data_IF_088180157620
#
_entry.id   IF_088180157620
#
_cell.length_a   1.000
_cell.length_b   1.000
_cell.length_c   1.000
_cell.angle_alpha   90.00
_cell.angle_beta   90.00
_cell.angle_gamma   90.00
#
_symmetry.space_group_name_H-M   'P 1'
#
loop_
_entity.id
_entity.type
_entity.pdbx_description
1 polymer ?
#
# COMPACT_ATOMS: atom_id res chain seq x y z
N UNK A 1 7.42 -16.29 18.60
CA UNK A 1 7.66 -16.58 17.34
C UNK A 1 6.31 -16.61 16.82
N UNK A 2 5.90 -15.62 16.19
CA UNK A 2 4.80 -15.12 15.39
C UNK A 2 4.29 -16.09 14.13
N UNK A 3 4.06 -16.91 13.81
CA UNK A 3 4.23 -17.28 12.47
C UNK A 3 4.08 -16.76 11.16
N UNK A 4 4.66 -16.93 10.23
CA UNK A 4 4.67 -16.07 9.35
C UNK A 4 3.46 -15.87 8.67
N UNK A 5 2.59 -14.91 8.65
CA UNK A 5 1.10 -15.52 7.94
C UNK A 5 1.00 -15.78 6.50
N UNK A 6 -0.21 -16.34 6.10
CA UNK A 6 -0.48 -17.30 5.20
C UNK A 6 -0.33 -15.85 4.23
N UNK A 7 0.10 -16.35 3.09
CA UNK A 7 0.44 -15.41 1.88
C UNK A 7 -0.62 -16.18 0.52
N UNK A 8 -1.54 -15.67 0.21
CA UNK A 8 -2.11 -16.25 -0.89
C UNK A 8 -1.51 -15.85 -2.53
N UNK A 9 -1.51 -16.83 -3.57
CA UNK A 9 -0.91 -15.74 -4.80
C UNK A 9 -1.81 -15.37 -5.25
N UNK A 10 -1.59 -14.06 -6.62
CA UNK A 10 -1.90 -13.16 -7.23
C UNK A 10 -1.61 -13.88 -8.29
N UNK A 11 -0.07 -13.72 -8.69
CA UNK A 11 0.41 -13.73 -10.00
C UNK A 11 1.89 -12.94 -10.17
N UNK A 12 2.68 -12.93 -10.79
CA UNK A 12 3.96 -12.39 -11.19
C UNK A 12 4.10 -12.19 -12.58
N UNK A 13 4.62 -10.70 -12.14
CA UNK A 13 5.07 -9.76 -13.69
C UNK A 13 6.01 -8.81 -13.81
N UNK A 14 6.95 -9.41 -14.56
CA UNK A 14 8.26 -8.13 -15.07
C UNK A 14 9.30 -8.74 -13.73
N UNK A 15 8.98 -10.14 -13.04
CA UNK A 15 10.15 -10.14 -12.20
C UNK A 15 9.83 -10.08 -11.10
N UNK A 16 8.63 -9.25 -10.47
CA UNK A 16 7.54 -9.22 -9.26
C UNK A 16 6.81 -10.49 -8.93
N UNK A 17 6.94 -10.65 -8.39
CA UNK A 17 5.98 -11.78 -7.18
C UNK A 17 4.25 -10.77 -6.82
N UNK A 18 3.07 -11.07 -7.09
CA UNK A 18 2.23 -10.15 -6.53
C UNK A 18 1.42 -11.42 -5.24
N UNK A 19 1.39 -11.19 -4.41
CA UNK A 19 0.62 -12.08 -2.92
C UNK A 19 -0.41 -11.15 -2.19
N UNK A 20 -1.36 -11.61 -1.71
CA UNK A 20 -2.45 -10.98 -0.54
C UNK A 20 -1.64 -11.87 0.75
N UNK A 21 -1.61 -10.99 2.00
CA UNK A 21 -1.24 -11.20 3.21
C UNK A 21 -2.63 -10.68 4.10
N UNK A 22 -2.94 -11.50 5.51
CA UNK A 22 -3.39 -11.13 6.66
C UNK A 22 -2.64 -10.35 7.52
N UNK A 23 -1.84 -9.41 6.86
CA UNK A 23 -1.60 -8.47 8.85
C UNK A 23 -1.58 -7.28 8.30
N UNK A 24 -1.38 -6.27 9.01
CA UNK A 24 -1.51 -4.96 9.10
C UNK A 24 -0.03 -4.16 9.05
N UNK A 25 0.18 -2.66 8.26
CA UNK A 25 1.56 -2.15 8.03
C UNK A 25 2.53 -1.87 8.97
N UNK A 26 2.01 -2.32 10.39
CA UNK A 26 3.13 -2.71 11.54
C UNK A 26 4.12 -3.54 11.07
N UNK A 27 2.71 -4.72 11.38
CA UNK A 27 3.79 -6.22 11.31
C UNK A 27 4.26 -6.90 10.25
N UNK A 28 3.83 -5.79 9.01
CA UNK A 28 4.31 -6.59 7.65
C UNK A 28 6.08 -6.89 7.50
N UNK A 29 6.73 -7.95 7.48
CA UNK A 29 7.93 -7.90 7.53
C UNK A 29 8.77 -8.33 6.29
N UNK A 30 8.78 -6.37 5.85
CA UNK A 30 9.17 -6.54 4.30
C UNK A 30 10.43 -4.95 4.30
N UNK A 31 10.93 -4.94 3.34
CA UNK A 31 11.70 -3.61 3.23
C UNK A 31 11.32 -2.45 3.52
N UNK A 32 9.65 -2.05 2.56
CA UNK A 32 9.03 -0.80 2.73
C UNK A 32 7.69 -1.41 2.90
N UNK A 33 7.06 -1.03 4.25
CA UNK A 33 5.70 -1.21 4.26
C UNK A 33 4.84 0.18 4.27
N UNK A 34 3.90 0.41 3.38
CA UNK A 34 3.32 1.31 2.72
C UNK A 34 2.10 1.16 3.45
N UNK A 35 1.37 2.53 4.19
CA UNK A 35 0.27 2.68 4.67
C UNK A 35 -0.47 3.92 3.90
N UNK A 36 -1.85 4.09 3.87
CA UNK A 36 -2.42 4.91 3.18
C UNK A 36 -3.03 6.00 4.27
N UNK A 37 -3.43 7.41 4.36
CA UNK A 37 -4.14 8.24 5.44
C UNK A 37 -4.89 9.35 4.94
N UNK A 38 -6.25 9.73 5.35
CA UNK A 38 -7.05 10.71 4.58
C UNK A 38 -6.38 11.94 5.55
N UNK A 39 -7.32 13.20 5.08
CA UNK A 39 -6.82 14.40 5.98
C UNK A 39 -7.55 14.40 7.21
N UNK A 40 -9.01 13.25 7.26
CA UNK A 40 -9.58 13.37 8.41
C UNK A 40 -10.56 11.87 7.87
N UNK A 41 -11.08 10.64 8.96
CA UNK A 41 -11.48 10.08 8.54
C UNK A 41 -13.20 10.36 8.14
N UNK A 42 -13.84 9.35 7.61
CA UNK A 42 -15.07 9.92 6.70
C UNK A 42 -16.28 9.42 7.93
N UNK A 43 -17.35 10.87 7.86
CA UNK A 43 -18.29 11.19 8.82
C UNK A 43 -17.77 11.34 10.62
N UNK A 44 -16.01 11.79 10.52
CA UNK A 44 -15.91 12.18 11.20
C UNK A 44 -15.76 11.01 12.42
N UNK A 45 -15.61 9.75 11.93
CA UNK A 45 -15.21 8.21 12.61
C UNK A 45 -13.96 8.49 13.19
N UNK A 46 -13.49 7.37 14.42
CA UNK A 46 -11.94 7.44 14.98
C UNK A 46 -10.92 6.39 13.69
N UNK A 47 -9.89 6.88 13.76
CA UNK A 47 -9.08 6.06 13.06
C UNK A 47 -9.03 4.54 13.44
N UNK A 48 -9.38 3.30 12.73
CA UNK A 48 -9.33 2.38 13.08
C UNK A 48 -8.52 1.11 12.40
N UNK A 49 -8.67 0.03 12.86
CA UNK A 49 -8.11 -1.36 11.76
C UNK A 49 -6.18 -1.14 12.11
N UNK A 50 -5.69 -1.12 10.51
CA UNK A 50 -4.35 -1.47 10.60
C UNK A 50 -3.71 -0.22 10.88
N UNK A 51 -4.55 1.21 10.39
CA UNK A 51 -3.94 2.37 10.55
C UNK A 51 -3.90 2.85 11.74
N UNK A 52 -4.24 2.52 12.66
CA UNK A 52 -4.55 2.63 14.15
C UNK A 52 -3.16 2.12 15.14
N UNK A 53 -3.37 0.94 14.53
CA UNK A 53 -2.37 -0.16 14.85
C UNK A 53 -0.75 0.48 14.81
N UNK A 54 -0.82 0.80 13.31
CA UNK A 54 0.48 1.25 13.02
C UNK A 54 1.19 2.66 13.90
N UNK A 55 -0.34 3.46 14.46
CA UNK A 55 0.00 5.03 14.98
C UNK A 55 0.28 4.23 16.47
N UNK A 56 -0.10 3.53 16.97
CA UNK A 56 0.15 3.03 18.22
C UNK A 56 1.31 2.37 18.04
N UNK A 57 1.79 1.78 16.95
CA UNK A 57 3.10 1.33 17.06
C UNK A 57 4.05 2.05 17.15
N UNK A 58 3.74 3.47 16.43
CA UNK A 58 4.76 4.62 16.10
C UNK A 58 4.35 5.59 17.53
N UNK A 59 3.77 5.00 18.66
CA UNK A 59 3.62 6.00 20.21
C UNK A 59 2.74 7.22 19.22
N UNK A 60 1.88 7.34 18.46
CA UNK A 60 0.79 7.90 18.24
C UNK A 60 1.33 9.44 17.33
N UNK A 61 2.47 9.11 17.07
CA UNK A 61 2.91 9.72 15.97
C UNK A 61 2.45 10.36 14.76
N UNK A 62 1.85 9.79 14.20
CA UNK A 62 1.05 9.76 12.68
C UNK A 62 -0.06 10.80 13.30
N UNK A 63 -1.11 10.87 14.06
CA UNK A 63 -2.26 11.18 14.45
C UNK A 63 -1.63 12.67 15.06
N UNK A 64 -0.68 12.67 15.11
CA UNK A 64 0.61 14.07 16.51
C UNK A 64 0.78 14.56 15.29
N UNK A 65 1.75 14.10 13.56
CA UNK A 65 1.61 15.36 13.18
C UNK A 65 0.82 15.60 11.68
N UNK A 66 -0.09 15.00 11.55
CA UNK A 66 -1.42 15.34 11.24
C UNK A 66 -1.77 16.70 12.07
N UNK A 67 -2.19 16.52 13.57
CA UNK A 67 -2.77 17.85 14.50
C UNK A 67 -1.71 18.71 14.58
N UNK A 68 -0.72 18.68 14.26
CA UNK A 68 0.41 19.69 14.48
C UNK A 68 0.88 20.22 12.64
N UNK A 69 0.09 19.69 11.65
CA UNK A 69 0.33 20.02 10.77
C UNK A 69 1.49 19.72 9.65
N UNK A 70 2.33 18.97 9.83
CA UNK A 70 3.38 18.36 9.73
C UNK A 70 3.48 17.11 8.31
N UNK A 71 2.20 16.74 8.21
CA UNK A 71 1.86 15.69 7.54
C UNK A 71 0.33 15.66 7.55
N UNK A 72 -0.58 16.57 6.56
CA UNK A 72 -1.74 16.27 6.45
C UNK A 72 -2.54 15.40 5.67
N UNK A 73 -2.35 14.41 5.64
CA UNK A 73 -2.57 13.43 4.99
C UNK A 73 -3.43 13.99 3.41
N UNK A 74 -2.73 14.75 3.22
CA UNK A 74 -3.39 15.66 1.56
C UNK A 74 -2.90 14.90 0.08
N UNK A 75 -3.63 14.55 -0.73
CA UNK A 75 -3.77 13.57 -1.27
C UNK A 75 -2.65 13.62 -2.59
N UNK A 76 -1.70 12.44 -1.93
CA UNK A 76 -0.22 11.89 -2.52
C UNK A 76 1.04 12.93 -1.78
N UNK A 77 0.60 13.46 -0.54
CA UNK A 77 1.60 13.55 0.41
C UNK A 77 2.16 12.60 0.10
N UNK A 78 3.75 12.99 1.17
CA UNK A 78 4.25 11.62 1.78
C UNK A 78 5.06 11.57 2.69
N UNK A 79 5.04 10.86 3.54
CA UNK A 79 5.88 10.78 5.19
C UNK A 79 6.91 9.28 4.79
N UNK A 80 8.17 9.60 4.96
CA UNK A 80 9.12 7.94 4.89
C UNK A 80 9.60 8.27 6.45
N UNK A 81 9.08 6.78 7.35
CA UNK A 81 10.00 6.59 8.63
C UNK A 81 11.01 5.79 8.09
N UNK A 82 12.11 6.09 7.78
CA UNK A 82 13.36 4.95 7.98
C UNK A 82 13.75 4.46 9.03
N UNK A 83 13.36 4.98 10.32
CA UNK A 83 13.98 3.62 11.36
C UNK A 83 12.61 3.92 12.08
N UNK A 84 11.96 3.04 11.81
CA UNK A 84 10.65 2.20 12.99
C UNK A 84 11.44 1.70 14.37
N UNK A 85 10.32 2.10 14.72
CA UNK A 85 10.77 1.22 17.00
C UNK A 85 11.28 -0.39 16.22
N UNK A 86 11.93 -0.52 17.22
CA UNK A 86 12.61 -1.94 17.12
C UNK A 86 11.99 -2.92 16.98
N UNK A 87 10.70 -3.12 17.55
CA UNK A 87 10.00 -3.98 17.79
C UNK A 87 8.70 -4.25 16.66
N UNK A 88 8.59 -3.00 15.65
CA UNK A 88 7.96 -3.26 14.06
C UNK A 88 8.68 -4.29 13.39
N UNK A 89 7.82 -4.62 12.25
CA UNK A 89 8.53 -6.17 11.46
C UNK A 89 8.63 -4.94 10.43
N UNK A 90 8.45 -3.92 9.53
CA UNK A 90 9.23 -3.40 8.14
C UNK A 90 10.14 -2.43 8.86
N UNK A 91 11.29 -2.59 7.66
CA UNK A 91 12.58 -2.02 8.15
C UNK A 91 12.40 -0.48 7.76
N UNK A 92 11.38 -0.11 7.05
CA UNK A 92 10.66 0.94 6.70
C UNK A 92 9.62 1.40 6.47
N UNK A 93 8.78 3.04 6.84
CA UNK A 93 7.59 2.88 6.28
C UNK A 93 7.11 3.97 5.74
N UNK A 94 6.33 3.73 4.91
CA UNK A 94 5.93 4.79 3.59
C UNK A 94 4.39 5.28 4.25
N UNK A 95 4.13 6.56 4.42
CA UNK A 95 2.58 6.99 4.76
C UNK A 95 2.43 8.21 3.66
N UNK A 96 1.06 7.20 2.69
CA UNK A 96 0.70 8.02 1.38
C UNK A 96 -0.57 9.02 1.81
N UNK A 97 -1.05 10.01 1.92
CA UNK A 97 -1.83 10.93 1.35
C UNK A 97 -3.07 10.19 0.57
N UNK A 98 -4.18 10.42 0.83
CA UNK A 98 -5.54 10.23 0.45
C UNK A 98 -6.35 11.50 0.12
N UNK A 99 -5.92 12.50 0.70
CA UNK A 99 -7.36 13.64 0.57
C UNK A 99 -8.23 13.58 1.77
N UNK A 100 -9.60 14.33 1.31
CA UNK A 100 -10.70 14.26 1.80
C UNK A 100 -11.17 12.72 1.41
N UNK A 101 -11.63 12.22 2.53
CA UNK A 101 -12.09 11.04 2.10
C UNK A 101 -13.79 10.78 1.19
N UNK A 102 -14.29 12.18 1.58
CA UNK A 102 -15.36 12.44 0.35
C UNK A 102 -15.11 12.54 -0.91
N UNK A 103 -14.23 12.34 -1.17
CA UNK A 103 -13.46 12.68 -2.80
C UNK A 103 -12.42 11.47 -3.22
N UNK A 104 -12.65 10.41 -2.64
CA UNK A 104 -11.85 9.27 -3.00
C UNK A 104 -12.84 8.47 -4.34
N UNK A 105 -12.00 8.20 -5.12
CA UNK A 105 -12.30 7.44 -6.15
C UNK A 105 -11.52 6.60 -6.41
N UNK A 106 -11.64 5.76 -7.62
CA UNK A 106 -10.56 4.68 -8.49
C UNK A 106 -9.39 5.19 -8.68
N UNK A 107 -9.28 6.65 -9.40
CA UNK A 107 -8.36 7.08 -10.01
C UNK A 107 -7.25 7.50 -9.15
N UNK A 108 -7.79 8.25 -7.44
CA UNK A 108 -6.99 8.51 -6.30
C UNK A 108 -6.14 7.06 -5.88
N UNK A 109 -6.98 5.83 -6.10
CA UNK A 109 -6.17 4.85 -5.68
C UNK A 109 -4.77 4.15 -6.54
N UNK A 110 -5.29 4.18 -7.83
CA UNK A 110 -4.42 4.12 -8.90
C UNK A 110 -2.96 5.10 -8.50
N UNK A 111 -3.28 6.37 -8.47
CA UNK A 111 -2.43 6.89 -8.01
C UNK A 111 -1.85 7.03 -6.93
N UNK A 112 -2.20 6.70 -5.60
CA UNK A 112 -1.55 6.16 -4.30
C UNK A 112 -0.80 4.89 -4.57
N UNK A 113 -1.35 3.78 -5.43
CA UNK A 113 0.03 2.63 -5.49
C UNK A 113 1.31 3.12 -6.71
N UNK A 114 0.74 3.76 -7.97
CA UNK A 114 1.71 4.39 -8.59
C UNK A 114 2.91 4.80 -7.65
N UNK A 115 2.41 5.79 -6.67
CA UNK A 115 3.49 6.64 -5.43
C UNK A 115 4.06 5.37 -4.73
N UNK A 116 3.51 4.18 -4.51
CA UNK A 116 3.99 3.33 -3.16
C UNK A 116 5.24 2.63 -4.13
N UNK A 117 4.33 2.03 -5.37
CA UNK A 117 5.60 1.50 -6.30
C UNK A 117 6.75 2.34 -6.80
N UNK A 118 6.65 3.66 -7.10
CA UNK A 118 8.11 4.27 -7.09
C UNK A 118 8.66 4.33 -6.10
N UNK A 119 8.19 4.88 -5.26
CA UNK A 119 9.11 4.84 -3.84
C UNK A 119 9.27 3.84 -3.28
N UNK A 120 9.02 2.80 -3.21
CA UNK A 120 9.43 1.42 -2.74
C UNK A 120 10.82 1.20 -4.13
N UNK A 121 11.04 1.74 -5.00
CA UNK A 121 11.73 1.03 -6.12
C UNK A 121 12.70 2.33 -5.48
N UNK A 122 12.69 3.63 -5.65
CA UNK A 122 13.60 5.27 -5.62
C UNK A 122 14.36 5.08 -4.01
N UNK A 123 13.78 3.72 -2.65
CA UNK A 123 14.04 3.46 -1.51
C UNK A 123 14.75 1.92 -1.74
N UNK A 124 15.28 1.29 -2.84
CA UNK A 124 16.00 0.06 -3.15
C UNK A 124 15.46 -1.15 -2.08
N UNK A 125 13.89 -1.18 -2.13
CA UNK A 125 13.28 -2.05 -1.57
C UNK A 125 12.94 -3.09 -2.25
N UNK A 126 13.72 -4.85 -1.87
CA UNK A 126 13.61 -6.04 -2.37
C UNK A 126 11.94 -5.98 -2.29
N UNK A 127 11.35 -5.83 -0.99
CA UNK A 127 9.98 -6.73 -0.69
C UNK A 127 9.22 -5.31 -0.43
N UNK A 128 7.60 -5.10 -0.74
CA UNK A 128 7.28 -4.03 0.16
C UNK A 128 5.73 -4.96 -0.16
N UNK A 129 4.92 -3.70 1.51
CA UNK A 129 3.57 -4.62 1.08
C UNK A 129 2.77 -2.73 1.24
N UNK A 130 1.90 -3.48 0.79
CA UNK A 130 0.77 -2.16 0.90
C UNK A 130 -0.60 -2.86 1.66
N UNK A 131 -1.47 -1.57 2.01
CA UNK A 131 -2.34 -1.15 2.91
C UNK A 131 -3.16 -0.06 2.27
N UNK A 132 -3.95 -0.45 1.64
CA UNK A 132 -4.89 1.21 1.02
C UNK A 132 -5.60 1.64 2.07
N UNK A 133 -5.65 1.62 3.37
CA UNK A 133 -6.30 2.09 4.53
C UNK A 133 -7.61 2.91 4.55
N UNK A 134 -8.06 2.33 3.60
CA UNK A 134 -10.03 2.87 2.68
C UNK A 134 -10.87 2.42 4.03
N UNK A 135 -10.87 1.27 4.48
CA UNK A 135 -11.60 0.84 5.52
C UNK A 135 -11.35 1.72 6.74
N UNK A 136 -10.19 1.69 7.48
CA UNK A 136 -9.69 2.30 8.14
C UNK A 136 -9.94 3.66 8.78
N UNK A 137 -10.09 4.39 7.35
CA UNK A 137 -10.50 5.67 7.52
C UNK A 137 -12.07 5.49 7.02
N UNK A 138 -12.85 4.54 7.57
CA UNK A 138 -14.38 5.11 8.12
C UNK A 138 -15.38 4.47 6.31
N UNK A 139 -14.74 4.45 5.34
CA UNK A 139 -15.41 3.92 3.76
C UNK A 139 -15.60 2.78 3.76
N UNK A 140 -16.55 2.41 4.17
CA UNK A 140 -17.14 1.18 4.24
C UNK A 140 -17.77 0.57 2.93
N UNK A 141 -18.44 1.68 2.06
CA UNK A 141 -19.27 1.61 0.94
C UNK A 141 -18.22 1.92 -0.47
N UNK A 142 -17.04 0.78 -0.99
CA UNK A 142 -16.25 1.11 -1.70
C UNK A 142 -16.31 0.26 -2.81
N UNK A 143 -17.64 -0.41 -3.27
CA UNK A 143 -17.53 -1.37 -4.32
C UNK A 143 -17.09 -0.76 -5.66
N UNK A 144 -18.08 0.78 -6.04
CA UNK A 144 -17.39 1.40 -7.10
C UNK A 144 -16.42 1.69 -7.40
N UNK A 145 -15.22 1.70 -6.31
CA UNK A 145 -13.78 1.72 -6.34
C UNK A 145 -13.02 0.70 -7.69
N UNK A 146 -13.55 -0.32 -7.16
CA UNK A 146 -13.13 -1.41 -8.48
C UNK A 146 -11.24 -1.48 -7.70
N UNK A 147 -11.35 -1.56 -6.37
CA UNK A 147 -10.16 -1.11 -5.81
C UNK A 147 -8.42 -2.24 -6.12
N UNK A 148 -9.07 -3.70 -6.46
CA UNK A 148 -7.84 -4.55 -6.61
C UNK A 148 -7.21 -4.35 -8.26
N UNK A 149 -8.26 -3.71 -9.26
CA UNK A 149 -8.19 -3.76 -10.71
C UNK A 149 -7.51 -2.34 -10.89
N UNK A 150 -7.92 -1.03 -10.18
CA UNK A 150 -7.01 0.21 -10.11
C UNK A 150 -5.56 0.11 -8.92
N UNK A 151 -5.71 -0.77 -8.27
CA UNK A 151 -4.11 -0.84 -7.37
C UNK A 151 -3.60 -1.71 -8.36
N UNK A 152 -3.89 -2.94 -8.84
CA UNK A 152 -2.59 -3.85 -9.53
C UNK A 152 -2.61 -2.86 -10.71
N UNK A 153 -3.05 -2.20 -11.70
CA UNK A 153 -2.87 -0.95 -12.44
C UNK A 153 -2.07 -0.33 -12.19
N UNK A 154 -1.66 0.70 -11.38
CA UNK A 154 -1.23 1.90 -11.14
C UNK A 154 0.13 1.08 -10.25
N UNK A 155 0.53 0.11 -9.91
CA UNK A 155 1.71 -0.60 -9.43
C UNK A 155 2.41 -1.15 -10.55
N UNK A 156 1.65 -1.88 -11.48
CA UNK A 156 2.37 -2.52 -12.65
C UNK A 156 2.62 -1.33 -13.52
N UNK A 157 1.60 -0.35 -13.85
CA UNK A 157 2.25 0.66 -14.60
C UNK A 157 3.49 1.64 -14.45
N UNK A 158 3.71 1.87 -12.64
CA UNK A 158 4.55 2.37 -12.29
C UNK A 158 6.10 1.32 -12.49
N UNK A 159 5.82 0.32 -12.23
CA UNK A 159 7.24 -0.92 -12.68
C UNK A 159 7.49 -0.65 -13.96
N UNK A 160 6.47 -1.02 -14.76
CA UNK A 160 6.55 -1.05 -16.46
C UNK A 160 7.22 0.00 -16.64
N UNK A 161 7.19 1.40 -16.01
CA UNK A 161 7.74 2.63 -16.40
C UNK A 161 9.02 2.54 -15.96
N UNK A 162 9.42 1.83 -14.64
CA UNK A 162 10.95 2.17 -14.35
C UNK A 162 11.62 0.90 -15.05
N UNK A 163 10.67 0.11 -15.68
CA UNK A 163 11.52 -0.78 -16.14
C UNK A 163 12.14 -0.29 -17.77
N UNK A 164 10.88 0.86 -17.99
CA UNK A 164 11.89 1.11 -19.40
C UNK A 164 12.47 2.40 -19.12
N UNK A 165 12.48 3.06 -18.41
CA UNK A 165 13.75 4.06 -17.98
C UNK A 165 15.26 3.22 -18.03
N UNK A 166 15.23 2.10 -17.42
CA UNK A 166 16.10 1.03 -16.82
C UNK A 166 16.57 0.43 -18.26
N UNK A 167 15.61 -0.42 -19.69
CA UNK A 167 16.32 -0.52 -20.71
C UNK A 167 16.38 0.59 -21.61
N UNK A 168 16.64 2.00 -21.20
CA UNK A 168 17.04 3.13 -21.79
C UNK A 168 18.47 3.60 -21.59
N UNK A 169 19.17 2.77 -20.10
CA UNK A 169 19.97 3.49 -19.64
C UNK A 169 19.98 4.36 -19.07
N UNK A 170 18.44 4.51 -18.61
CA UNK A 170 18.67 6.33 -18.10
C UNK A 170 18.31 5.78 -16.33
N UNK A 171 18.06 4.82 -15.54
CA UNK A 171 17.70 4.15 -14.41
C UNK A 171 18.67 2.88 -14.25
N UNK A 172 19.03 2.45 -12.96
CA UNK A 172 19.44 1.21 -13.04
C UNK A 172 18.23 0.53 -12.99
N UNK A 173 18.30 -0.77 -13.08
CA UNK A 173 16.72 -1.84 -13.22
C UNK A 173 16.28 -1.88 -11.91
N UNK A 174 15.29 -1.96 -11.27
CA UNK A 174 14.52 -2.32 -9.92
C UNK A 174 14.87 -3.39 -9.35
N UNK A 175 15.20 -3.19 -7.99
CA UNK A 175 15.57 -4.57 -7.18
C UNK A 175 14.12 -5.10 -6.59
N UNK A 176 13.54 -4.74 -6.37
CA UNK A 176 11.63 -5.08 -6.01
C UNK A 176 11.39 -7.03 -6.47
N UNK A 177 11.28 -7.52 -5.88
CA UNK A 177 10.90 -8.96 -6.22
C UNK A 177 9.23 -9.31 -5.79
N UNK A 178 9.23 -8.57 -4.29
CA UNK A 178 7.88 -8.71 -3.83
C UNK A 178 6.75 -8.13 -3.68
N UNK A 179 5.58 -8.17 -3.80
CA UNK A 179 4.99 -6.69 -3.56
C UNK A 179 3.59 -7.38 -2.89
N UNK A 180 3.41 -6.98 -1.76
CA UNK A 180 1.76 -8.28 -0.73
C UNK A 180 0.79 -6.92 -0.59
N UNK A 181 -0.21 -7.37 -0.93
CA UNK A 181 -1.68 -6.28 -0.18
C UNK A 181 -1.87 -6.72 0.82
N UNK A 182 -1.64 -5.99 1.48
CA UNK A 182 -2.40 -6.10 3.30
C UNK A 182 -4.09 -5.87 3.08
N UNK A 183 -4.41 -7.18 3.97
CA UNK A 183 -6.16 -7.26 4.21
C UNK A 183 -6.44 -7.61 5.29
N UNK A 184 -7.98 -7.12 6.15
CA UNK A 184 -7.71 -8.06 7.18
C UNK A 184 -8.09 -9.45 7.19
N UNK A 185 -7.69 -10.04 7.79
CA UNK A 185 -7.65 -11.65 8.26
C UNK A 185 -8.73 -11.80 7.61
N UNK A 186 -9.95 -11.68 7.92
CA UNK A 186 -11.49 -12.07 7.67
C UNK A 186 -11.42 -11.80 6.27
N UNK A 187 -10.82 -10.94 5.41
CA UNK A 187 -10.95 -10.53 3.96
C UNK A 187 -9.90 -11.38 2.88
N UNK A 188 -9.01 -12.32 3.50
CA UNK A 188 -7.96 -12.83 2.95
C UNK A 188 -8.44 -13.57 1.95
N UNK A 189 -9.27 -14.84 2.17
CA UNK A 189 -9.69 -15.59 0.47
C UNK A 189 -10.43 -14.82 -0.24
N UNK A 190 -11.28 -13.99 -0.16
CA UNK A 190 -12.23 -13.44 -1.14
C UNK A 190 -11.26 -12.09 -1.76
N UNK A 191 -10.42 -11.31 -0.64
CA UNK A 191 -9.04 -10.46 -1.41
C UNK A 191 -8.18 -10.87 -2.00
N UNK A 192 -7.77 -12.50 -2.11
CA UNK A 192 -6.59 -13.20 -3.02
C UNK A 192 -7.28 -13.68 -4.36
N UNK A 193 -8.70 -14.26 -4.24
CA UNK A 193 -9.71 -14.49 -5.45
C UNK A 193 -9.71 -12.97 -6.50
N UNK A 194 -10.30 -11.77 -5.51
CA UNK A 194 -10.62 -10.74 -6.38
C UNK A 194 -9.40 -10.04 -7.42
N UNK A 195 -8.14 -10.21 -6.57
CA UNK A 195 -6.99 -9.82 -6.85
C UNK A 195 -6.31 -10.68 -8.00
N UNK A 196 -6.83 -11.92 -7.62
CA UNK A 196 -5.66 -12.78 -8.63
C UNK A 196 -6.94 -12.75 -10.29
N UNK A 197 -8.20 -12.76 -9.91
CA UNK A 197 -8.95 -12.13 -11.12
C UNK A 197 -8.80 -10.39 -12.52
N UNK A 198 -8.56 -9.67 -10.88
CA UNK A 198 -8.06 -9.01 -11.57
C UNK A 198 -6.65 -7.88 -12.47
N UNK A 199 -5.75 -9.61 -11.93
CA UNK A 199 -4.92 -9.99 -12.62
C UNK A 199 -4.44 -10.06 -13.91
N UNK A 200 -5.61 -11.03 -13.80
CA UNK A 200 -5.93 -12.10 -15.11
C UNK A 200 -6.62 -10.93 -16.18
N UNK A 201 -7.45 -10.48 -15.87
CA UNK A 201 -8.00 -9.38 -16.63
C UNK A 201 -7.02 -8.06 -17.50
N UNK A 202 -5.68 -7.92 -16.49
CA UNK A 202 -4.90 -6.85 -16.75
C UNK A 202 -4.10 -7.47 -18.03
N UNK A 203 -3.62 -8.40 -18.06
CA UNK A 203 -3.08 -9.68 -18.92
C UNK A 203 -3.45 -10.28 -20.08
N UNK A 204 -5.59 -10.45 -20.05
CA UNK A 204 -6.00 -10.75 -21.55
C UNK A 204 -5.93 -9.21 -22.27
N UNK A 205 -5.83 -8.38 -21.20
CA UNK A 205 -6.15 -6.73 -22.24
C UNK A 205 -4.83 -6.20 -23.22
N UNK A 206 -3.40 -7.13 -23.26
CA UNK A 206 -2.64 -6.29 -23.28
C UNK A 206 -2.07 -7.40 -25.20
#
# INVERSE_FOLDING_TARGET
MNAIPDRLPIGSADGVVFDVAAWGPANAGVDLSVACMFEHEAGGAPVAGGLLALDQALGGHLTRLRADGFFLGQAMETLLISQPPQDMAPRAVLVIGLGDPDTLDGDRLRQATRVAMHEAIRHGARTMAFAPSVLDGGLTDNAKLNMQEVMLDGMLSALRAELALAAAGLAPRPLLEQCTFDVGAPRLANAAQAFAAAFETLFEAD
#
